data_IF_079528145244
#
_entry.id   IF_079528145244
#
_cell.length_a   1.000
_cell.length_b   1.000
_cell.length_c   1.000
_cell.angle_alpha   90.00
_cell.angle_beta   90.00
_cell.angle_gamma   90.00
#
_symmetry.space_group_name_H-M   'P 1'
#
loop_
_entity.id
_entity.type
_entity.pdbx_description
1 polymer ?
#
# COMPACT_ATOMS: atom_id res chain seq x y z
N UNK A 1 -5.95 -14.16 -17.96
CA UNK A 1 -5.23 -13.35 -17.43
C UNK A 1 -5.60 -12.05 -18.54
N UNK A 2 -6.27 -11.26 -18.10
CA UNK A 2 -6.01 -9.89 -18.75
C UNK A 2 -5.16 -8.86 -18.85
N UNK A 3 -4.27 -8.81 -20.36
CA UNK A 3 -3.25 -7.90 -20.04
C UNK A 3 -3.19 -6.52 -19.85
N UNK A 4 -2.61 -6.56 -18.58
CA UNK A 4 -2.14 -5.08 -18.38
C UNK A 4 -2.29 -4.08 -19.32
N UNK A 5 -2.87 -3.25 -19.36
CA UNK A 5 -2.89 -1.88 -20.44
C UNK A 5 -2.33 -0.99 -19.37
N UNK A 6 -1.01 -0.34 -19.42
CA UNK A 6 -0.47 0.75 -18.57
C UNK A 6 -1.00 2.09 -18.77
N UNK A 7 -1.56 1.96 -20.04
CA UNK A 7 -1.48 3.73 -20.93
C UNK A 7 -3.39 3.52 -20.28
N UNK A 8 -4.24 2.67 -20.65
CA UNK A 8 -5.44 2.75 -20.43
C UNK A 8 -5.52 2.99 -18.90
N UNK A 9 -4.93 2.35 -17.66
CA UNK A 9 -4.92 2.23 -16.58
C UNK A 9 -4.42 3.96 -16.25
N UNK A 10 -3.55 4.39 -16.57
CA UNK A 10 -3.50 5.56 -16.37
C UNK A 10 -3.93 6.66 -17.08
N UNK A 11 -4.68 6.31 -18.10
CA UNK A 11 -5.91 7.83 -18.56
C UNK A 11 -7.23 7.49 -17.10
N UNK A 12 -7.66 6.59 -17.05
CA UNK A 12 -8.60 6.21 -16.13
C UNK A 12 -8.18 6.46 -14.57
N UNK A 13 -6.61 6.35 -14.09
CA UNK A 13 -7.07 6.95 -13.03
C UNK A 13 -6.56 8.76 -13.02
N UNK A 14 -6.04 9.13 -14.14
CA UNK A 14 -6.02 11.05 -14.35
C UNK A 14 -7.44 11.16 -14.37
N UNK A 15 -8.43 10.53 -15.14
CA UNK A 15 -10.00 10.91 -14.85
C UNK A 15 -10.36 10.97 -13.78
N UNK A 16 -10.41 9.91 -13.29
CA UNK A 16 -11.14 10.42 -11.69
C UNK A 16 -10.34 10.63 -10.84
N UNK A 17 -8.92 10.95 -10.89
CA UNK A 17 -8.05 12.08 -9.95
C UNK A 17 -8.60 13.30 -9.74
N UNK A 18 -8.67 13.78 -11.31
CA UNK A 18 -9.61 15.16 -11.63
C UNK A 18 -10.64 15.25 -10.83
N UNK A 19 -11.86 13.95 -11.24
CA UNK A 19 -12.98 14.63 -10.78
C UNK A 19 -13.37 14.81 -9.14
N UNK A 20 -12.18 13.87 -8.58
CA UNK A 20 -11.97 13.79 -7.14
C UNK A 20 -11.90 14.95 -7.08
N UNK A 21 -10.70 15.66 -6.95
CA UNK A 21 -10.21 16.77 -6.93
C UNK A 21 -11.34 17.83 -7.43
N UNK A 22 -12.04 17.69 -8.11
CA UNK A 22 -12.92 18.90 -8.57
C UNK A 22 -14.42 18.76 -7.45
N UNK A 23 -14.83 17.43 -6.79
CA UNK A 23 -15.82 17.70 -5.93
C UNK A 23 -14.99 17.47 -4.59
N UNK A 24 -13.92 17.64 -4.15
CA UNK A 24 -13.20 18.13 -3.28
C UNK A 24 -12.93 16.36 -2.13
N UNK A 25 -13.14 15.01 -3.16
CA UNK A 25 -13.31 13.91 -2.47
C UNK A 25 -11.78 12.97 -2.47
N UNK A 26 -11.04 12.89 -1.21
CA UNK A 26 -9.78 12.33 -1.35
C UNK A 26 -10.15 10.39 -1.95
N UNK A 27 -10.77 10.40 -2.66
CA UNK A 27 -10.72 8.88 -2.87
C UNK A 27 -11.45 8.41 -4.19
N UNK A 28 -10.43 7.45 -4.50
CA UNK A 28 -10.81 7.22 -6.14
C UNK A 28 -11.58 5.84 -5.89
N UNK A 29 -12.41 5.55 -7.53
CA UNK A 29 -13.26 4.42 -7.21
C UNK A 29 -12.38 3.11 -7.85
N UNK A 30 -11.82 2.85 -7.26
CA UNK A 30 -10.42 1.69 -7.83
C UNK A 30 -10.91 0.34 -8.77
N UNK A 31 -12.41 0.00 -8.22
CA UNK A 31 -12.89 -0.90 -9.30
C UNK A 31 -13.49 -0.70 -10.29
N UNK A 32 -13.67 0.30 -10.69
CA UNK A 32 -13.93 1.13 -11.77
C UNK A 32 -12.63 1.63 -13.19
N UNK A 33 -11.46 1.46 -12.59
CA UNK A 33 -10.41 1.61 -13.28
C UNK A 33 -9.83 0.14 -13.88
N UNK A 34 -9.92 -1.07 -13.49
CA UNK A 34 -9.44 -2.25 -13.94
C UNK A 34 -10.23 -3.28 -13.17
N UNK A 35 -10.01 -5.01 -13.51
CA UNK A 35 -10.50 -5.81 -12.83
C UNK A 35 -8.99 -6.12 -12.21
N UNK A 36 -8.64 -5.67 -10.88
CA UNK A 36 -7.68 -5.96 -10.40
C UNK A 36 -7.43 -7.34 -10.28
N UNK A 37 -8.30 -8.26 -9.58
CA UNK A 37 -7.81 -9.98 -9.75
C UNK A 37 -7.60 -10.77 -10.69
N UNK A 38 -7.64 -10.07 -12.06
CA UNK A 38 -7.27 -10.14 -13.20
C UNK A 38 -5.45 -10.36 -13.45
N UNK A 39 -5.44 -9.18 -13.06
CA UNK A 39 -3.89 -8.12 -13.30
C UNK A 39 -2.72 -8.22 -12.44
N UNK A 40 -3.42 -8.38 -11.07
CA UNK A 40 -2.32 -8.41 -10.16
C UNK A 40 -1.87 -10.15 -10.05
N UNK A 41 -0.37 -9.83 -9.85
CA UNK A 41 0.13 -11.15 -9.58
C UNK A 41 -0.38 -11.98 -8.43
N UNK A 42 -0.16 -12.53 -7.74
CA UNK A 42 -0.62 -13.53 -6.28
C UNK A 42 -0.07 -12.53 -5.44
N UNK A 43 1.29 -11.98 -4.83
CA UNK A 43 1.57 -11.14 -3.71
C UNK A 43 1.02 -9.65 -3.97
N UNK A 44 0.67 -9.04 -4.89
CA UNK A 44 0.37 -7.83 -5.13
C UNK A 44 -1.20 -8.13 -4.86
N UNK A 45 -1.59 -9.37 -5.58
CA UNK A 45 -3.32 -9.66 -5.09
C UNK A 45 -3.68 -9.84 -3.31
N UNK A 46 -2.71 -10.72 -2.73
CA UNK A 46 -2.68 -10.67 -1.56
C UNK A 46 -2.97 -9.69 -0.39
N UNK A 47 -1.73 -8.41 -0.59
CA UNK A 47 -1.42 -7.34 -0.22
C UNK A 47 -2.33 -6.62 -0.62
N UNK A 48 -3.47 -6.43 -2.14
CA UNK A 48 -4.53 -5.58 -2.40
C UNK A 48 -5.63 -6.23 -0.97
N UNK A 49 -5.89 -7.35 -0.93
CA UNK A 49 -7.06 -7.85 0.02
C UNK A 49 -6.62 -7.68 1.25
N UNK A 50 -5.51 -7.05 1.56
CA UNK A 50 -4.99 -6.69 3.13
C UNK A 50 -5.37 -4.97 3.23
N UNK A 51 -4.91 -4.35 2.24
CA UNK A 51 -5.41 -2.78 2.07
C UNK A 51 -6.86 -2.48 1.88
N UNK A 52 -7.38 -3.78 1.36
CA UNK A 52 -9.22 -3.66 1.40
C UNK A 52 -10.13 -3.99 3.10
N UNK A 53 -9.52 -4.70 3.15
CA UNK A 53 -9.87 -5.38 4.71
C UNK A 53 -9.25 -4.20 5.78
N UNK A 54 -8.46 -3.94 6.09
CA UNK A 54 -7.71 -2.76 7.02
C UNK A 54 -8.85 -1.33 6.72
N UNK A 55 -8.77 -1.08 5.11
CA UNK A 55 -9.40 -0.07 5.26
C UNK A 55 -8.44 1.29 4.83
N UNK A 56 -7.46 0.57 4.22
CA UNK A 56 -6.48 2.08 3.56
C UNK A 56 -6.23 2.71 2.09
N UNK A 57 -6.96 3.34 1.96
CA UNK A 57 -7.06 3.87 0.99
C UNK A 57 -5.53 3.86 -0.09
N UNK A 58 -4.77 2.97 -0.71
CA UNK A 58 -4.25 2.77 -1.47
C UNK A 58 -4.59 1.85 -2.77
N UNK A 59 -4.18 2.60 -4.17
CA UNK A 59 -5.06 2.38 -5.11
C UNK A 59 -3.42 1.32 -6.04
N UNK A 60 -3.48 0.25 -6.51
CA UNK A 60 -3.07 -0.66 -7.16
C UNK A 60 -2.51 -0.07 -8.44
N UNK A 61 -0.90 -0.61 -8.74
CA UNK A 61 -0.37 0.36 -9.96
C UNK A 61 -0.81 1.32 -10.37
N UNK A 62 -0.21 2.42 -9.49
CA UNK A 62 -0.67 3.62 -9.74
C UNK A 62 0.42 4.35 -10.22
N UNK A 63 0.11 5.18 -11.62
CA UNK A 63 0.60 5.61 -12.71
C UNK A 63 1.26 6.93 -11.37
N UNK A 64 2.83 6.90 -11.45
CA UNK A 64 3.56 7.96 -10.79
C UNK A 64 4.49 9.19 -11.85
N UNK A 65 4.93 7.69 -13.29
CA UNK A 65 5.35 9.21 -14.41
C UNK A 65 5.09 8.18 -15.74
N UNK A 66 5.49 8.22 -16.54
CA UNK A 66 5.41 7.70 -17.90
C UNK A 66 6.12 6.60 -17.60
N UNK A 67 4.98 5.18 -17.97
CA UNK A 67 5.82 3.69 -18.24
C UNK A 67 6.09 3.52 -16.93
N UNK A 68 5.86 4.29 -16.04
CA UNK A 68 6.27 4.09 -13.91
C UNK A 68 4.94 4.27 -13.04
N UNK A 69 5.04 3.28 -12.51
CA UNK A 69 3.84 3.01 -11.26
C UNK A 69 4.55 2.60 -10.03
N UNK A 70 3.55 2.78 -9.16
CA UNK A 70 3.70 2.27 -7.43
C UNK A 70 2.71 0.87 -7.54
N UNK A 71 3.08 0.26 -6.56
CA UNK A 71 2.65 -0.71 -6.66
C UNK A 71 1.18 -0.90 -6.25
N UNK A 72 1.25 0.31 -4.97
CA UNK A 72 0.16 0.54 -4.29
C UNK A 72 0.34 2.28 -4.17
N UNK A 73 -0.33 3.00 -4.39
CA UNK A 73 -0.14 4.40 -3.84
C UNK A 73 -1.89 4.85 -3.56
N UNK A 74 -1.59 6.50 -2.26
CA UNK A 74 -2.42 7.29 -2.64
C UNK A 74 -1.94 8.35 -2.68
N UNK A 75 -2.40 8.88 -4.41
CA UNK A 75 -1.87 10.31 -4.85
C UNK A 75 -2.27 11.41 -4.00
N UNK A 76 -3.35 11.29 -2.97
CA UNK A 76 -3.98 12.77 -2.29
C UNK A 76 -2.96 13.36 -1.41
N UNK A 77 -2.27 12.14 -0.25
CA UNK A 77 -1.34 12.48 0.47
C UNK A 77 -0.08 11.82 0.01
N UNK A 78 0.20 11.60 -0.90
CA UNK A 78 1.31 11.31 -1.94
C UNK A 78 1.93 10.55 -0.64
N UNK A 79 1.49 9.31 -0.47
CA UNK A 79 2.52 7.94 -0.26
C UNK A 79 2.11 6.92 -0.81
N UNK A 80 2.95 5.88 -0.35
CA UNK A 80 3.08 4.62 -1.56
C UNK A 80 3.79 3.63 -0.97
N UNK A 81 3.39 2.37 -1.84
CA UNK A 81 4.54 1.09 -1.38
C UNK A 81 4.92 0.31 -2.78
N UNK A 82 6.50 0.05 -2.55
CA UNK A 82 6.67 -0.78 -3.85
C UNK A 82 7.26 -1.73 -3.35
N UNK A 83 6.92 -2.59 -4.09
CA UNK A 83 7.16 -4.20 -3.62
C UNK A 83 8.61 -4.83 -4.77
N UNK A 84 9.68 -5.19 -3.71
CA UNK A 84 10.96 -5.72 -3.64
C UNK A 84 10.47 -7.52 -4.22
N UNK A 85 10.05 -7.93 -5.65
CA UNK A 85 10.29 -9.11 -5.75
C UNK A 85 11.94 -9.81 -5.72
N UNK A 86 12.24 -10.63 -5.41
CA UNK A 86 13.12 -12.03 -5.67
C UNK A 86 14.00 -11.49 -6.85
N UNK A 87 13.88 -10.64 -8.00
CA UNK A 87 14.54 -10.69 -9.09
C UNK A 87 14.22 -9.20 -9.83
N UNK A 88 13.81 -8.48 -8.55
CA UNK A 88 13.63 -7.27 -8.77
C UNK A 88 15.07 -6.58 -9.13
N UNK A 89 15.68 -5.18 -9.74
CA UNK A 89 16.76 -4.87 -9.48
C UNK A 89 17.43 -3.83 -8.59
N UNK A 90 17.99 -3.70 -7.36
CA UNK A 90 17.58 -2.96 -6.11
C UNK A 90 18.43 -1.67 -6.80
N UNK A 91 18.94 -1.66 -7.39
CA UNK A 91 19.17 0.15 -8.01
C UNK A 91 18.65 0.91 -9.03
N UNK A 92 17.28 -0.27 -10.01
CA UNK A 92 16.12 0.68 -10.25
C UNK A 92 14.86 1.01 -9.01
N UNK A 93 14.54 0.35 -8.53
CA UNK A 93 13.88 0.52 -7.15
C UNK A 93 14.87 2.07 -6.72
N UNK A 94 15.88 1.73 -6.41
CA UNK A 94 16.19 2.85 -5.40
C UNK A 94 16.38 4.31 -6.33
N UNK A 95 16.65 3.99 -7.59
CA UNK A 95 16.07 5.37 -8.19
C UNK A 95 14.73 5.82 -8.57
N UNK A 96 13.92 5.16 -8.87
CA UNK A 96 12.49 5.62 -8.60
C UNK A 96 12.34 5.84 -7.12
N UNK A 97 12.52 5.28 -5.98
CA UNK A 97 12.11 5.96 -4.79
C UNK A 97 12.82 7.14 -4.40
N UNK A 98 14.30 7.46 -5.11
CA UNK A 98 14.55 8.65 -4.39
C UNK A 98 14.22 9.52 -5.31
N UNK A 99 13.95 9.53 -6.74
CA UNK A 99 13.02 10.44 -7.87
C UNK A 99 12.06 10.68 -6.74
N UNK A 100 10.94 9.87 -6.41
CA UNK A 100 9.25 10.21 -6.07
C UNK A 100 9.72 10.81 -4.77
N UNK A 101 10.94 10.28 -3.92
CA UNK A 101 11.10 11.51 -2.71
C UNK A 101 11.19 12.49 -2.38
N UNK A 102 12.06 12.89 -3.63
CA UNK A 102 12.83 14.64 -4.64
C UNK A 102 11.05 15.23 -4.70
N UNK A 103 10.35 14.37 -5.36
CA UNK A 103 8.56 15.36 -5.65
C UNK A 103 7.70 14.97 -4.60
N UNK A 104 8.28 14.76 -3.08
CA UNK A 104 7.36 15.06 -2.29
C UNK A 104 6.44 13.22 -1.71
N UNK A 105 7.39 12.40 -2.61
CA UNK A 105 6.53 11.13 -1.80
C UNK A 105 6.54 10.36 -0.50
N UNK A 106 5.98 9.92 -0.15
CA UNK A 106 6.72 9.04 0.76
C UNK A 106 6.32 7.59 0.35
N UNK A 107 7.54 6.88 -0.01
CA UNK A 107 7.83 5.46 -0.43
C UNK A 107 8.05 4.44 0.91
N UNK A 108 7.18 3.58 1.06
CA UNK A 108 7.50 2.40 1.95
C UNK A 108 8.02 1.42 0.68
N UNK A 109 9.12 0.58 0.95
CA UNK A 109 9.61 -0.91 0.28
C UNK A 109 9.28 -1.31 1.53
N UNK A 110 8.84 -2.73 0.29
CA UNK A 110 8.12 -3.98 1.07
C UNK A 110 8.62 -5.19 0.22
N UNK A 111 9.49 -5.96 1.23
CA UNK A 111 9.87 -7.56 0.24
C UNK A 111 8.73 -8.36 0.07
N UNK A 112 8.45 -8.61 -0.84
CA UNK A 112 7.56 -9.88 -1.53
C UNK A 112 8.11 -10.76 -0.22
N UNK A 113 8.66 -11.77 0.37
CA UNK A 113 8.95 -12.53 1.54
C UNK A 113 8.13 -12.23 2.82
N UNK A 114 8.07 -10.87 2.76
CA UNK A 114 7.52 -10.44 4.06
C UNK A 114 6.22 -10.27 4.08
N UNK A 115 5.02 -10.73 2.69
CA UNK A 115 3.62 -10.08 2.69
C UNK A 115 3.38 -11.31 3.73
N UNK A 116 3.35 -12.78 3.83
CA UNK A 116 2.46 -13.65 4.05
C UNK A 116 2.22 -13.95 5.83
N UNK A 117 3.02 -13.08 6.35
CA UNK A 117 2.51 -12.89 7.77
C UNK A 117 1.17 -12.20 7.94
N UNK A 118 -0.19 -12.66 8.36
CA UNK A 118 -0.83 -11.51 9.09
C UNK A 118 -0.28 -11.32 10.50
N UNK A 119 -1.06 -9.86 10.85
CA UNK A 119 -0.43 -9.29 12.13
C UNK A 119 -0.39 -10.25 13.21
N UNK A 120 -1.69 -10.71 13.52
CA UNK A 120 -1.35 -11.65 14.74
C UNK A 120 -0.36 -12.95 15.23
N UNK A 121 0.02 -13.62 13.91
CA UNK A 121 0.87 -14.55 13.78
C UNK A 121 2.49 -13.50 14.02
N UNK A 122 2.72 -12.35 13.50
CA UNK A 122 3.65 -11.32 13.82
C UNK A 122 3.86 -10.98 15.22
N UNK A 123 2.44 -10.66 15.44
CA UNK A 123 1.89 -9.89 16.75
C UNK A 123 2.78 -10.83 18.05
N UNK A 124 1.98 -12.23 17.92
CA UNK A 124 2.54 -13.08 18.93
C UNK A 124 4.67 -13.87 18.68
N UNK A 125 4.57 -13.63 18.12
CA UNK A 125 6.28 -13.81 17.39
C UNK A 125 6.71 -12.59 18.34
N UNK A 126 6.45 -11.46 18.37
CA UNK A 126 7.14 -10.43 18.72
C UNK A 126 7.27 -10.16 20.41
N UNK A 127 5.91 -10.71 21.15
CA UNK A 127 5.76 -10.21 22.12
C UNK A 127 6.14 -11.32 23.59
N UNK A 128 6.40 -12.62 22.46
CA UNK A 128 6.64 -14.16 23.58
C UNK A 128 5.49 -14.57 24.63
N UNK A 129 4.18 -13.37 25.22
CA UNK A 129 3.19 -13.99 25.56
C UNK A 129 2.15 -14.00 24.65
N UNK A 130 1.87 -15.33 24.68
CA UNK A 130 0.57 -15.95 23.72
C UNK A 130 -0.85 -15.70 24.45
N UNK A 131 -1.25 -15.24 25.47
CA UNK A 131 -2.79 -14.43 26.00
C UNK A 131 -2.87 -13.02 25.62
N UNK A 132 -2.66 -12.12 24.65
CA UNK A 132 -3.10 -10.85 23.95
C UNK A 132 -3.03 -10.98 22.94
N UNK A 133 -4.31 -10.96 22.36
CA UNK A 133 -3.90 -10.33 21.39
C UNK A 133 -3.78 -8.81 20.33
N UNK A 134 -3.75 -8.53 18.93
CA UNK A 134 -3.61 -7.74 18.90
C UNK A 134 -4.73 -6.52 18.63
N UNK A 135 -5.68 -7.06 18.65
CA UNK A 135 -7.10 -6.54 19.13
C UNK A 135 -7.59 -6.31 19.99
N UNK A 136 -6.68 -6.67 20.92
CA UNK A 136 -6.96 -6.48 22.29
C UNK A 136 -6.39 -5.23 22.94
N UNK A 137 -5.34 -4.78 21.91
CA UNK A 137 -4.66 -3.47 22.26
C UNK A 137 -5.31 -2.81 22.39
N UNK A 138 -4.92 -1.51 23.26
CA UNK A 138 -5.62 0.06 22.67
C UNK A 138 -4.99 0.57 21.45
N UNK A 139 -5.54 1.64 20.88
CA UNK A 139 -5.57 2.21 19.54
C UNK A 139 -3.55 2.97 20.29
N UNK A 140 -3.13 3.42 21.23
CA UNK A 140 -2.05 3.67 21.50
C UNK A 140 -0.91 2.62 21.21
N UNK A 141 -1.37 1.50 21.97
CA UNK A 141 -0.47 0.43 22.00
C UNK A 141 -0.35 -0.41 20.58
N UNK A 142 -1.43 -0.62 19.69
CA UNK A 142 -1.69 -0.92 18.00
C UNK A 142 -0.50 0.08 17.48
N UNK A 143 -0.36 1.32 18.26
CA UNK A 143 -0.16 2.02 16.60
C UNK A 143 1.17 2.32 17.05
N UNK A 144 1.56 2.54 18.15
CA UNK A 144 3.59 2.13 18.85
C UNK A 144 4.04 0.51 18.08
N UNK A 145 3.02 -0.16 18.07
CA UNK A 145 3.59 -1.67 17.50
C UNK A 145 4.03 -1.76 16.40
N UNK A 146 2.93 -1.10 15.94
CA UNK A 146 3.06 -1.00 14.24
C UNK A 146 4.07 -0.42 14.02
N UNK A 147 4.07 1.29 14.25
CA UNK A 147 5.29 2.17 14.43
C UNK A 147 6.63 1.47 14.10
N UNK A 148 6.57 0.66 15.24
CA UNK A 148 8.17 -0.12 15.37
C UNK A 148 8.76 -1.04 14.71
N UNK A 149 7.41 -1.66 13.67
CA UNK A 149 7.55 -2.87 12.98
C UNK A 149 6.80 -2.88 11.66
N UNK A 150 6.48 -1.62 11.19
CA UNK A 150 6.20 -1.38 9.81
C UNK A 150 7.16 -1.65 8.49
N UNK A 151 8.26 -1.69 8.72
CA UNK A 151 9.19 -1.78 7.79
C UNK A 151 9.66 -3.67 7.46
N UNK A 152 9.00 -4.56 8.66
CA UNK A 152 9.03 -5.57 8.43
C UNK A 152 8.25 -6.50 8.20
N UNK A 153 7.05 -6.01 8.23
CA UNK A 153 5.52 -6.67 8.09
C UNK A 153 4.62 -5.98 7.36
N UNK A 154 4.01 -6.27 6.21
CA UNK A 154 3.24 -5.81 5.06
C UNK A 154 1.96 -5.46 6.15
N UNK A 155 1.48 -5.92 6.92
CA UNK A 155 0.17 -5.86 7.82
C UNK A 155 0.75 -4.50 8.81
N UNK A 156 1.78 -4.42 9.59
CA UNK A 156 2.28 -3.73 10.53
C UNK A 156 2.67 -2.44 9.32
N UNK A 157 2.91 -2.30 8.31
CA UNK A 157 2.78 -1.48 7.37
C UNK A 157 1.48 -1.08 7.32
N UNK A 158 0.73 -1.48 6.97
CA UNK A 158 -0.75 -1.06 6.49
C UNK A 158 -1.67 -0.38 7.92
N UNK A 159 -1.56 -0.87 9.11
CA UNK A 159 -2.02 -0.51 10.00
C UNK A 159 -1.17 0.79 10.56
N UNK A 160 -0.01 0.78 10.25
CA UNK A 160 0.89 2.23 10.63
C UNK A 160 0.40 3.32 9.41
N UNK A 161 0.38 2.93 8.12
CA UNK A 161 -0.30 4.46 6.99
C UNK A 161 -1.87 4.67 7.88
N UNK A 162 -2.62 3.07 8.09
CA UNK A 162 -4.08 3.98 8.49
C UNK A 162 -3.57 4.79 9.55
N UNK A 163 -3.35 4.62 10.61
CA UNK A 163 -2.93 5.35 11.76
C UNK A 163 -2.19 6.47 11.62
N UNK A 164 -1.08 6.80 10.90
CA UNK A 164 -0.16 7.83 10.33
C UNK A 164 -1.29 8.72 9.71
N UNK A 165 -1.41 8.13 8.46
CA UNK A 165 -1.95 9.34 6.96
C UNK A 165 -3.50 9.12 6.88
N UNK A 166 -4.25 8.28 7.87
CA UNK A 166 -5.83 8.43 7.32
C UNK A 166 -6.77 7.68 8.56
N UNK A 167 -6.39 8.45 9.84
CA UNK A 167 -7.26 8.21 10.72
C UNK A 167 -8.05 9.21 11.03
N UNK A 168 -8.24 10.71 10.08
CA UNK A 168 -9.14 11.42 10.21
C UNK A 168 -10.10 11.23 9.01
N UNK A 169 -9.55 10.03 7.93
CA UNK A 169 -10.75 9.89 7.06
C UNK A 169 -12.23 8.58 7.41
N UNK A 170 -13.25 9.59 7.30
CA UNK A 170 -14.17 8.66 7.53
C UNK A 170 -15.46 9.27 6.55
#
# INVERSE_FOLDING_TARGET
MDSFDFQIVTERYAMYFSDALDKGQEKLPYYEIAQWDRILNPVELRIFHDIKFIGVPLYPRFPVADNTYLHFANPFKRVGIEIEFKNSSPQIINRKVLLLKSEGWTIFRVDSRNAYHIIEEFFRFKRKSKELEFDDLTDEQQYRFVEKYHEKNIQCLLYYLKYRYFSNIL
#
